data_IF_591843837834
#
_entry.id   IF_591843837834
#
_cell.length_a   1.000
_cell.length_b   1.000
_cell.length_c   1.000
_cell.angle_alpha   90.00
_cell.angle_beta   90.00
_cell.angle_gamma   90.00
#
_symmetry.space_group_name_H-M   'P 1'
#
loop_
_entity.id
_entity.type
_entity.pdbx_description
1 polymer ?
#
# COMPACT_ATOMS: atom_id res chain seq x y z
N UNK A 1 -7.91 -21.09 14.16
CA UNK A 1 -8.59 -20.45 13.60
C UNK A 1 -7.56 -19.48 12.29
N UNK A 2 -8.45 -19.89 11.05
CA UNK A 2 -7.79 -19.63 9.69
C UNK A 2 -6.95 -18.50 9.69
N UNK A 3 -5.87 -18.55 9.28
CA UNK A 3 -5.30 -16.99 8.77
C UNK A 3 -5.02 -16.70 7.22
N UNK A 4 -5.23 -15.63 6.97
CA UNK A 4 -5.59 -15.40 5.31
C UNK A 4 -3.50 -15.12 5.18
N UNK A 5 -2.85 -16.26 4.48
CA UNK A 5 -1.63 -16.03 4.27
C UNK A 5 -1.53 -15.01 3.00
N UNK A 6 -0.07 -14.47 3.68
CA UNK A 6 0.13 -12.85 2.91
C UNK A 6 -0.43 -11.83 2.84
N UNK A 7 -1.70 -11.72 3.82
CA UNK A 7 -2.35 -10.69 3.73
C UNK A 7 -1.63 -9.25 4.33
N UNK A 8 -0.74 -9.43 5.20
CA UNK A 8 -0.02 -8.26 5.25
C UNK A 8 1.19 -7.74 4.27
N UNK A 9 1.51 -8.23 3.33
CA UNK A 9 2.33 -7.94 1.74
C UNK A 9 1.64 -6.87 1.45
N UNK A 10 0.19 -7.13 1.04
CA UNK A 10 -0.91 -6.22 0.38
C UNK A 10 -1.60 -5.07 1.01
N UNK A 11 -1.20 -4.88 2.42
CA UNK A 11 -2.00 -4.14 3.68
C UNK A 11 -1.87 -2.77 3.19
N UNK A 12 -2.34 -1.69 4.09
CA UNK A 12 -2.22 -0.19 4.30
C UNK A 12 -0.74 -0.33 5.18
N UNK A 13 -1.38 -1.05 6.14
CA UNK A 13 -0.33 -1.18 7.41
C UNK A 13 -0.68 -0.14 8.61
N UNK A 14 -2.08 -0.01 8.66
CA UNK A 14 -2.64 0.70 9.78
C UNK A 14 -3.48 -0.42 10.48
N UNK A 15 -2.95 -1.31 11.16
CA UNK A 15 -3.66 -2.18 11.83
C UNK A 15 -4.65 -1.98 12.89
N UNK A 16 -4.57 -0.55 13.64
CA UNK A 16 -5.94 -0.51 14.48
C UNK A 16 -6.61 0.03 13.88
N UNK A 17 -6.91 0.46 12.79
CA UNK A 17 -7.96 0.41 11.86
C UNK A 17 -8.30 -0.82 10.70
N UNK A 18 -7.85 -2.04 10.91
CA UNK A 18 -7.65 -2.93 9.71
C UNK A 18 -9.10 -3.64 10.57
N UNK A 19 -9.97 -4.28 9.04
CA UNK A 19 -11.27 -4.89 10.00
C UNK A 19 -10.77 -6.54 9.70
N UNK A 20 -9.11 -7.13 9.24
CA UNK A 20 -8.92 -8.32 9.26
C UNK A 20 -7.94 -8.39 10.51
N UNK A 21 -7.94 -7.37 11.08
CA UNK A 21 -6.73 -8.07 12.34
C UNK A 21 -6.55 -9.15 13.02
N UNK A 22 -8.05 -9.73 12.88
CA UNK A 22 -8.02 -11.29 13.60
C UNK A 22 -7.89 -12.03 12.88
N UNK A 23 -8.07 -12.01 11.56
CA UNK A 23 -7.16 -13.08 10.56
C UNK A 23 -5.87 -13.12 10.02
N UNK A 24 -5.07 -11.73 10.46
CA UNK A 24 -3.90 -11.37 10.32
C UNK A 24 -2.83 -11.80 10.69
N UNK A 25 -2.04 -12.93 10.48
CA UNK A 25 -1.20 -13.70 10.77
C UNK A 25 0.71 -12.52 11.87
N UNK A 26 0.35 -11.20 11.02
CA UNK A 26 1.55 -10.59 11.22
C UNK A 26 1.15 -9.84 12.22
N UNK A 27 -0.44 -9.47 12.46
CA UNK A 27 -1.09 -8.61 13.73
C UNK A 27 -1.05 -9.74 14.95
N UNK A 28 -1.01 -10.85 14.75
CA UNK A 28 -0.68 -11.89 15.94
C UNK A 28 0.29 -11.63 16.83
N UNK A 29 1.44 -11.91 15.81
CA UNK A 29 2.38 -11.77 15.98
C UNK A 29 2.97 -10.62 16.45
N UNK A 30 2.58 -8.78 16.30
CA UNK A 30 2.61 -8.05 17.03
C UNK A 30 2.06 -7.72 18.26
N UNK A 31 0.64 -8.02 18.28
CA UNK A 31 -0.09 -7.42 19.63
C UNK A 31 -0.92 -9.07 20.37
N UNK A 32 -0.52 -9.86 19.85
CA UNK A 32 -0.98 -11.16 20.64
C UNK A 32 0.18 -11.68 21.75
N UNK A 33 -0.57 -12.03 22.71
CA UNK A 33 -0.03 -12.71 23.55
C UNK A 33 0.31 -13.93 23.21
N UNK A 34 -0.33 -14.91 21.98
CA UNK A 34 -0.15 -16.17 21.56
C UNK A 34 0.77 -16.37 20.82
N UNK A 35 1.56 -17.73 21.65
CA UNK A 35 3.11 -18.15 20.49
C UNK A 35 2.08 -18.63 19.55
N UNK A 36 2.76 -18.33 17.91
CA UNK A 36 1.44 -18.68 16.89
C UNK A 36 2.51 -20.19 16.35
N UNK A 37 2.01 -21.25 16.81
CA UNK A 37 2.20 -22.52 15.67
C UNK A 37 2.82 -22.19 14.67
N UNK A 38 3.85 -22.85 14.56
CA UNK A 38 4.31 -22.70 12.94
C UNK A 38 4.01 -23.27 11.87
N UNK A 39 2.88 -23.95 12.54
CA UNK A 39 1.77 -24.60 11.33
C UNK A 39 0.71 -24.26 11.15
N UNK A 40 0.10 -23.10 11.38
CA UNK A 40 -0.52 -21.98 11.16
C UNK A 40 -0.14 -21.04 10.36
N UNK A 41 1.32 -20.89 9.95
CA UNK A 41 2.21 -20.49 8.71
C UNK A 41 1.82 -20.91 7.65
N UNK A 42 1.65 -22.98 7.75
CA UNK A 42 1.55 -23.30 6.77
C UNK A 42 -0.36 -23.26 6.24
N UNK A 43 -0.37 -22.72 5.29
CA UNK A 43 -1.94 -22.92 4.94
C UNK A 43 -2.53 -24.47 5.26
N UNK A 44 -3.79 -24.62 5.54
CA UNK A 44 -4.09 -26.48 5.20
C UNK A 44 -3.23 -26.81 4.34
N UNK A 45 -2.55 -27.97 4.33
CA UNK A 45 -1.72 -29.14 4.14
C UNK A 45 -2.85 -29.30 3.04
N UNK A 46 -2.97 -29.06 1.82
CA UNK A 46 -3.79 -29.87 1.03
C UNK A 46 -2.98 -31.01 1.01
N UNK A 47 -4.14 -32.25 1.39
CA UNK A 47 -3.60 -33.47 1.63
C UNK A 47 -3.05 -33.88 0.05
N UNK A 48 -2.21 -33.18 -0.94
CA UNK A 48 -1.94 -33.42 -2.06
C UNK A 48 -0.33 -33.85 -1.34
N UNK A 49 0.56 -35.44 -1.34
CA UNK A 49 1.76 -35.31 -1.38
C UNK A 49 2.25 -33.76 -1.86
N UNK A 50 3.44 -32.96 -1.02
CA UNK A 50 4.62 -32.18 -1.54
C UNK A 50 5.33 -32.41 -3.17
N UNK A 51 4.68 -32.19 -3.89
CA UNK A 51 4.89 -32.63 -5.42
C UNK A 51 6.55 -32.48 -5.15
N UNK A 52 7.29 -33.51 -5.97
CA UNK A 52 8.38 -33.72 -5.78
C UNK A 52 9.16 -32.59 -6.75
N UNK A 53 9.93 -31.30 -6.30
CA UNK A 53 9.79 -30.19 -7.33
C UNK A 53 10.77 -30.91 -8.71
N UNK A 54 11.41 -31.65 -8.44
CA UNK A 54 12.23 -32.71 -9.38
C UNK A 54 11.58 -33.28 -10.68
N UNK A 55 10.65 -33.94 -10.05
CA UNK A 55 9.60 -34.54 -10.83
C UNK A 55 8.95 -33.97 -12.54
N UNK A 56 8.67 -32.74 -12.42
CA UNK A 56 7.71 -31.67 -13.46
C UNK A 56 9.01 -30.74 -14.04
N UNK A 57 10.18 -31.52 -13.77
CA UNK A 57 11.49 -30.24 -14.35
C UNK A 57 11.35 -30.63 -15.88
N UNK A 58 10.98 -29.76 -16.72
CA UNK A 58 10.89 -29.62 -18.56
C UNK A 58 12.55 -29.59 -18.63
N UNK A 59 13.15 -30.60 -19.03
CA UNK A 59 14.69 -31.06 -19.48
C UNK A 59 14.73 -29.37 -20.70
N UNK A 60 13.84 -29.55 -21.49
CA UNK A 60 13.61 -28.89 -22.86
C UNK A 60 13.98 -27.46 -22.20
N UNK A 61 13.25 -26.90 -21.03
CA UNK A 61 13.42 -25.40 -20.35
C UNK A 61 14.40 -25.00 -19.84
N UNK A 62 15.38 -26.22 -19.28
CA UNK A 62 16.94 -26.30 -18.77
C UNK A 62 17.56 -26.28 -19.97
N UNK A 63 17.27 -26.32 -21.19
CA UNK A 63 18.57 -26.24 -22.29
C UNK A 63 18.07 -24.87 -22.58
N UNK A 64 16.96 -24.64 -22.78
CA UNK A 64 17.10 -23.22 -23.29
C UNK A 64 17.35 -21.80 -22.01
N UNK A 65 17.56 -22.34 -20.39
CA UNK A 65 17.79 -21.29 -19.36
C UNK A 65 19.01 -20.38 -19.97
N UNK A 66 20.44 -20.78 -21.10
CA UNK A 66 21.41 -20.31 -21.17
C UNK A 66 21.16 -19.06 -22.03
N UNK A 67 20.41 -19.49 -23.04
CA UNK A 67 19.77 -18.59 -24.30
C UNK A 67 18.94 -17.03 -23.66
N UNK A 68 18.20 -18.05 -22.40
CA UNK A 68 17.26 -16.85 -22.07
C UNK A 68 17.76 -15.92 -21.27
N UNK A 69 18.59 -16.52 -20.34
CA UNK A 69 19.47 -15.76 -19.67
C UNK A 69 20.92 -14.51 -20.20
N UNK A 70 20.96 -15.16 -21.46
CA UNK A 70 21.96 -14.28 -22.39
C UNK A 70 20.74 -13.10 -22.90
N UNK A 71 19.39 -13.31 -23.66
CA UNK A 71 18.13 -12.13 -23.70
C UNK A 71 18.10 -11.13 -22.73
N UNK A 72 18.23 -11.53 -21.50
CA UNK A 72 18.31 -10.82 -20.19
C UNK A 72 19.04 -9.68 -20.06
N UNK A 73 20.44 -10.60 -20.20
CA UNK A 73 21.57 -9.69 -20.19
C UNK A 73 21.42 -8.76 -21.00
N UNK A 74 21.66 -9.33 -22.30
CA UNK A 74 21.71 -7.74 -23.80
C UNK A 74 20.59 -6.94 -23.53
N UNK A 75 19.24 -7.18 -22.83
CA UNK A 75 18.43 -6.38 -22.65
C UNK A 75 18.71 -5.01 -21.40
N UNK A 76 19.60 -5.45 -20.65
CA UNK A 76 20.52 -4.94 -19.69
C UNK A 76 19.58 -4.57 -18.63
N UNK A 77 20.38 -4.55 -17.31
CA UNK A 77 19.35 -4.25 -16.24
C UNK A 77 18.41 -3.11 -16.00
N UNK A 78 17.30 -3.79 -16.16
CA UNK A 78 16.14 -2.59 -15.71
C UNK A 78 16.70 -1.54 -14.25
N UNK A 79 16.21 -0.43 -14.24
CA UNK A 79 17.17 0.26 -13.23
C UNK A 79 15.79 1.05 -12.26
N UNK A 80 15.13 0.55 -11.02
CA UNK A 80 14.24 1.24 -10.67
C UNK A 80 14.62 2.69 -10.16
N UNK A 81 15.83 3.28 -9.76
CA UNK A 81 16.02 4.16 -9.22
C UNK A 81 16.15 5.19 -10.90
N UNK A 82 16.09 4.56 -11.71
CA UNK A 82 15.99 5.75 -13.09
C UNK A 82 15.24 5.52 -13.44
N UNK A 83 13.60 5.23 -13.11
CA UNK A 83 12.21 4.99 -13.03
C UNK A 83 12.23 7.05 -13.25
N UNK A 84 11.39 7.50 -14.45
CA UNK A 84 11.26 8.51 -14.07
C UNK A 84 10.10 9.68 -13.28
N UNK A 85 9.18 7.97 -12.97
CA UNK A 85 7.87 8.28 -11.72
C UNK A 85 8.71 8.51 -10.23
N UNK A 86 9.88 8.23 -10.20
CA UNK A 86 10.39 8.85 -9.25
C UNK A 86 10.55 10.73 -8.81
N UNK A 87 10.98 11.32 -9.97
CA UNK A 87 10.96 12.36 -10.44
C UNK A 87 9.47 12.85 -9.48
N UNK A 88 8.27 12.74 -9.94
CA UNK A 88 6.94 13.02 -10.05
C UNK A 88 6.76 12.70 -8.34
N UNK A 89 7.59 11.31 -7.98
CA UNK A 89 7.23 11.40 -6.35
C UNK A 89 7.86 12.22 -5.57
N UNK A 90 8.91 12.66 -5.82
CA UNK A 90 10.06 13.79 -4.92
C UNK A 90 9.21 14.95 -5.05
N UNK A 91 8.78 15.10 -6.38
CA UNK A 91 7.76 17.15 -6.39
C UNK A 91 6.47 16.65 -5.46
N UNK A 92 6.13 15.51 -5.27
CA UNK A 92 4.46 15.17 -4.68
C UNK A 92 5.38 14.81 -3.00
N UNK A 93 6.41 14.83 -2.98
CA UNK A 93 6.45 14.90 -1.40
C UNK A 93 7.39 16.04 -1.20
N UNK A 94 7.19 16.67 -1.62
CA UNK A 94 7.70 18.53 -1.17
C UNK A 94 6.08 18.87 -1.14
N UNK A 95 5.09 19.22 -1.86
CA UNK A 95 3.54 19.44 -1.39
C UNK A 95 2.98 18.71 -0.30
N UNK A 96 3.57 17.64 -0.23
CA UNK A 96 2.97 16.88 1.19
C UNK A 96 3.57 17.03 2.51
N UNK A 97 4.82 17.37 2.49
CA UNK A 97 5.84 18.16 3.65
C UNK A 97 5.25 19.12 3.69
N UNK A 98 5.04 19.99 2.45
CA UNK A 98 4.65 21.16 2.77
C UNK A 98 3.04 21.50 3.57
N UNK A 99 2.33 20.97 3.29
CA UNK A 99 0.42 20.12 3.58
C UNK A 99 0.87 19.92 5.35
N UNK A 100 1.80 18.82 5.53
CA UNK A 100 1.97 18.19 6.97
C UNK A 100 2.21 19.03 7.86
N UNK A 101 3.19 20.15 7.58
CA UNK A 101 3.81 21.37 8.41
C UNK A 101 2.68 22.45 8.78
N UNK A 102 1.53 22.75 7.93
CA UNK A 102 0.64 23.75 7.81
C UNK A 102 0.17 23.17 8.82
N UNK A 103 -0.66 21.63 8.69
CA UNK A 103 -1.41 20.79 9.68
C UNK A 103 -1.21 20.83 11.12
N UNK A 104 0.31 20.74 10.81
CA UNK A 104 1.69 20.68 12.16
C UNK A 104 1.29 21.70 13.13
N UNK A 105 1.65 22.66 12.44
CA UNK A 105 1.58 23.96 12.83
C UNK A 105 0.36 24.53 13.46
N UNK A 106 -0.97 24.04 12.89
CA UNK A 106 -2.15 24.54 13.57
C UNK A 106 -3.46 23.69 14.62
N UNK A 107 -2.59 22.18 14.60
CA UNK A 107 -2.62 21.59 15.22
C UNK A 107 -1.79 22.25 16.59
N UNK A 108 -0.80 22.24 16.75
CA UNK A 108 0.00 22.87 17.89
C UNK A 108 -0.49 24.44 18.72
N UNK A 109 -0.49 24.89 17.62
CA UNK A 109 -1.69 26.17 18.14
C UNK A 109 -2.74 25.92 18.87
N UNK A 110 -3.62 24.95 18.58
CA UNK A 110 -4.73 24.66 18.84
C UNK A 110 -4.80 24.27 19.99
N UNK A 111 -3.77 23.30 20.55
CA UNK A 111 -3.70 22.28 21.55
C UNK A 111 -2.75 23.14 22.49
N UNK A 112 -2.69 24.34 22.14
CA UNK A 112 -2.32 25.58 23.43
C UNK A 112 -3.24 25.89 23.63
N UNK A 113 -4.49 26.13 23.44
CA UNK A 113 -5.97 26.48 23.77
C UNK A 113 -6.83 25.22 24.81
N UNK A 114 -6.22 23.97 24.75
CA UNK A 114 -6.71 22.96 26.03
C UNK A 114 -8.06 23.02 25.29
N UNK A 115 -8.84 22.36 26.37
CA UNK A 115 -10.12 21.80 26.64
C UNK A 115 -11.25 22.43 25.83
N UNK A 116 -10.78 23.53 25.21
CA UNK A 116 -11.42 24.25 24.18
C UNK A 116 -11.53 23.56 22.63
N UNK A 117 -10.74 23.07 22.32
CA UNK A 117 -10.23 22.83 20.70
C UNK A 117 -11.16 21.38 21.04
N UNK A 118 -10.80 20.63 21.86
CA UNK A 118 -11.55 19.03 21.79
C UNK A 118 -13.42 19.90 21.45
N UNK A 119 -13.92 20.21 22.08
CA UNK A 119 -15.24 20.76 21.86
C UNK A 119 -15.57 21.01 20.92
N UNK A 120 -14.42 21.74 19.71
CA UNK A 120 -15.18 22.04 18.38
C UNK A 120 -15.66 20.87 17.65
N UNK A 121 -16.98 21.60 16.90
CA UNK A 121 -18.06 20.82 15.75
C UNK A 121 -16.87 20.04 14.86
N UNK A 122 -15.71 20.07 14.58
CA UNK A 122 -15.17 19.87 13.42
C UNK A 122 -13.42 18.95 13.80
N UNK A 123 -13.44 19.20 15.56
CA UNK A 123 -12.46 17.81 15.94
C UNK A 123 -11.94 16.73 15.54
N UNK A 124 -13.02 16.12 15.80
CA UNK A 124 -13.06 14.64 14.89
C UNK A 124 -12.08 14.41 13.57
N UNK A 125 -12.60 15.64 12.85
CA UNK A 125 -12.43 15.23 11.16
C UNK A 125 -11.13 15.94 10.90
N UNK A 126 -10.51 16.68 11.46
CA UNK A 126 -9.19 17.47 12.11
C UNK A 126 -8.39 16.49 12.54
N UNK A 127 -8.96 15.37 13.88
CA UNK A 127 -8.27 14.48 13.99
C UNK A 127 -7.15 13.65 12.91
N UNK A 128 -9.01 12.95 12.32
CA UNK A 128 -8.88 11.90 11.29
C UNK A 128 -8.20 12.59 9.90
N UNK A 129 -8.02 13.50 9.45
CA UNK A 129 -7.30 14.26 8.80
C UNK A 129 -5.43 14.33 8.77
N UNK A 130 -5.10 14.90 9.84
CA UNK A 130 -3.98 14.51 11.14
C UNK A 130 -3.86 12.68 10.53
N UNK A 131 -4.42 12.31 11.28
CA UNK A 131 -3.94 10.84 11.20
C UNK A 131 -3.44 9.86 9.90
N UNK A 132 -4.33 10.37 9.31
CA UNK A 132 -4.66 9.53 7.67
C UNK A 132 -3.15 10.25 7.17
N UNK A 133 -2.12 11.91 7.14
CA UNK A 133 -1.37 11.86 6.35
C UNK A 133 -0.09 11.47 7.89
N UNK A 134 -0.51 11.44 8.70
CA UNK A 134 0.85 10.95 9.58
C UNK A 134 1.15 9.33 9.07
N UNK A 135 -0.23 9.05 9.02
CA UNK A 135 -0.09 7.57 8.83
C UNK A 135 0.79 7.06 7.66
N UNK A 136 0.68 8.03 6.28
CA UNK A 136 1.23 7.63 4.94
C UNK A 136 2.15 8.20 4.50
N UNK A 137 3.12 9.07 5.81
CA UNK A 137 4.31 9.95 5.52
C UNK A 137 5.45 9.06 5.27
N UNK A 138 5.30 7.73 5.57
CA UNK A 138 6.42 7.11 5.27
C UNK A 138 6.13 5.80 4.62
N UNK A 139 4.52 5.59 4.18
CA UNK A 139 4.40 5.10 3.42
C UNK A 139 4.29 4.77 1.99
N UNK A 140 4.13 5.43 1.25
CA UNK A 140 3.91 5.37 -0.25
C UNK A 140 5.42 5.00 -1.12
N UNK A 141 6.74 6.05 -0.75
CA UNK A 141 8.08 5.37 -0.69
C UNK A 141 8.10 3.87 -1.56
N UNK A 142 7.99 3.15 0.01
CA UNK A 142 8.38 1.86 -0.44
C UNK A 142 7.95 1.17 -1.16
N UNK A 143 6.12 1.77 -1.10
CA UNK A 143 5.23 0.91 -1.91
C UNK A 143 5.56 1.42 -3.50
N UNK A 144 5.93 2.75 -3.88
CA UNK A 144 6.56 2.80 -4.85
C UNK A 144 8.21 1.50 -5.69
N UNK A 145 8.93 1.83 -4.50
CA UNK A 145 9.95 1.37 -4.97
C UNK A 145 10.00 -0.43 -5.20
N UNK A 146 8.93 -1.07 -3.53
CA UNK A 146 8.86 -2.33 -3.92
C UNK A 146 7.86 -2.67 -5.55
N UNK A 147 6.96 -2.05 -5.87
CA UNK A 147 6.29 -2.03 -7.05
C UNK A 147 7.29 -2.22 -8.27
N UNK A 148 8.14 -0.47 -8.42
CA UNK A 148 8.97 -0.90 -9.35
C UNK A 148 10.42 -1.94 -9.56
N UNK A 149 10.87 -2.84 -8.06
CA UNK A 149 11.64 -3.85 -8.10
C UNK A 149 10.98 -4.82 -8.69
N UNK A 150 9.30 -4.89 -7.96
CA UNK A 150 8.78 -6.32 -8.89
C UNK A 150 8.49 -6.81 -10.40
N UNK A 151 9.05 -5.89 -11.16
CA UNK A 151 9.63 -5.91 -12.60
C UNK A 151 10.21 -7.28 -12.42
N UNK A 152 11.83 -6.81 -11.79
CA UNK A 152 12.54 -8.13 -12.31
C UNK A 152 12.68 -9.52 -11.72
N UNK A 153 11.52 -9.12 -10.76
CA UNK A 153 11.37 -10.84 -10.17
C UNK A 153 10.69 -11.44 -11.22
N UNK A 154 10.16 -10.62 -12.18
CA UNK A 154 9.03 -11.37 -13.58
C UNK A 154 9.31 -11.95 -15.03
N UNK A 155 10.71 -11.49 -14.89
CA UNK A 155 12.01 -12.04 -16.00
C UNK A 155 11.30 -12.05 -17.33
N UNK A 156 10.55 -10.76 -17.39
CA UNK A 156 9.65 -10.85 -18.72
C UNK A 156 8.27 -10.15 -19.05
N UNK A 157 7.36 -11.37 -18.59
CA UNK A 157 5.77 -11.07 -18.54
C UNK A 157 5.66 -11.15 -17.01
N UNK A 158 5.19 -10.15 -16.57
CA UNK A 158 4.70 -9.23 -15.46
C UNK A 158 3.45 -10.35 -15.21
N UNK A 159 3.06 -10.91 -14.35
CA UNK A 159 1.78 -11.86 -13.88
C UNK A 159 1.14 -11.18 -13.02
N UNK A 160 0.04 -11.02 -13.58
CA UNK A 160 -1.33 -10.33 -12.51
C UNK A 160 -1.26 -10.70 -11.35
N UNK A 161 -1.09 -11.73 -10.44
CA UNK A 161 -0.71 -11.66 -9.20
C UNK A 161 0.67 -11.20 -8.45
N UNK A 162 1.44 -10.18 -8.87
CA UNK A 162 2.69 -9.81 -8.72
C UNK A 162 2.80 -8.94 -8.15
N UNK A 163 4.25 -8.83 -7.11
CA UNK A 163 4.62 -8.05 -6.16
C UNK A 163 4.69 -6.30 -7.34
N UNK A 164 5.11 -6.01 -8.67
CA UNK A 164 4.26 -5.03 -9.19
C UNK A 164 3.18 -4.68 -9.01
N UNK A 165 2.07 -5.36 -9.39
CA UNK A 165 0.77 -5.08 -10.12
C UNK A 165 0.23 -4.56 -8.28
N UNK A 166 0.69 -6.08 -7.11
CA UNK A 166 0.02 -5.61 -5.86
C UNK A 166 0.32 -3.99 -4.96
N UNK A 167 1.75 -4.45 -4.92
CA UNK A 167 2.20 -2.67 -4.16
C UNK A 167 2.16 -1.84 -5.05
N UNK A 168 1.96 -1.46 -6.54
CA UNK A 168 0.84 -0.47 -6.95
C UNK A 168 -0.42 -0.10 -6.63
N UNK A 169 -1.23 -1.50 -6.85
CA UNK A 169 -2.82 -1.33 -5.78
C UNK A 169 -2.69 -0.73 -4.70
N UNK A 170 -1.67 -1.33 -4.11
CA UNK A 170 -1.56 -0.39 -2.63
C UNK A 170 -1.24 1.09 -2.31
N UNK A 171 -0.27 1.41 -2.97
CA UNK A 171 0.22 3.28 -3.39
C UNK A 171 -1.03 3.56 -3.83
N UNK A 172 -1.47 2.99 -4.97
CA UNK A 172 -2.98 3.73 -6.16
C UNK A 172 -3.97 3.97 -4.72
N UNK A 173 -4.71 2.76 -3.77
CA UNK A 173 -5.57 2.86 -2.54
C UNK A 173 -5.04 4.19 -2.01
N UNK A 174 -4.16 4.15 -1.38
CA UNK A 174 -3.52 4.94 -0.74
C UNK A 174 -3.48 6.57 -1.02
N UNK A 175 -3.09 6.26 -2.32
CA UNK A 175 -3.33 8.06 -2.65
C UNK A 175 -4.49 8.35 -3.25
N UNK A 176 -5.67 7.94 -3.11
CA UNK A 176 -7.20 7.76 -3.41
C UNK A 176 -8.18 8.16 -1.61
N UNK A 177 -6.98 7.35 -0.51
CA UNK A 177 -7.18 8.23 0.51
C UNK A 177 -7.10 9.35 1.21
N UNK A 178 -5.52 9.78 0.38
CA UNK A 178 -5.24 11.38 0.99
C UNK A 178 -6.29 11.87 -0.25
N UNK A 179 -6.84 12.03 -1.05
CA UNK A 179 -7.56 12.46 -1.91
C UNK A 179 -8.87 13.06 -1.08
N UNK A 180 -9.13 11.97 -0.66
CA UNK A 180 -10.49 12.36 -0.16
C UNK A 180 -10.40 13.10 1.34
N UNK A 181 -9.10 13.25 1.55
CA UNK A 181 -8.89 13.59 3.03
C UNK A 181 -8.21 15.45 2.39
N UNK A 182 -7.47 15.27 1.60
CA UNK A 182 -7.58 16.46 1.04
C UNK A 182 -8.77 17.56 1.25
N UNK A 183 -9.59 16.82 0.61
CA UNK A 183 -10.89 17.61 0.04
C UNK A 183 -11.84 18.30 1.66
N UNK A 184 -11.71 16.86 2.41
CA UNK A 184 -12.29 17.67 3.62
C UNK A 184 -10.96 18.79 4.46
N UNK A 185 -9.94 18.65 4.29
CA UNK A 185 -8.99 19.75 4.74
C UNK A 185 -9.09 21.10 3.73
N UNK A 186 -9.37 20.82 2.82
CA UNK A 186 -9.51 22.18 1.87
C UNK A 186 -10.65 22.95 2.61
N UNK A 187 -11.93 22.47 2.58
CA UNK A 187 -13.18 23.03 4.03
C UNK A 187 -12.36 23.22 5.30
N UNK A 188 -11.86 22.54 5.93
CA UNK A 188 -11.61 23.08 7.49
C UNK A 188 -10.45 23.91 7.84
N UNK A 189 -9.00 24.11 6.37
CA UNK A 189 -8.11 25.12 6.24
C UNK A 189 -8.18 26.08 5.13
N UNK A 190 -9.16 27.18 5.35
CA UNK A 190 -9.27 27.74 3.86
C UNK A 190 -8.25 28.45 3.91
N UNK A 191 -7.46 28.85 5.08
CA UNK A 191 -6.05 29.83 4.92
C UNK A 191 -5.03 28.90 4.09
N UNK A 192 -5.06 27.47 4.11
CA UNK A 192 -4.08 26.78 3.15
C UNK A 192 -4.56 26.29 1.99
N UNK A 193 -5.84 26.69 1.56
CA UNK A 193 -6.48 26.14 0.13
C UNK A 193 -5.11 25.97 -1.01
N UNK A 194 -4.36 27.20 -1.03
CA UNK A 194 -3.45 27.00 -2.51
C UNK A 194 -2.43 25.88 -2.21
N UNK A 195 -1.74 25.59 -0.69
CA UNK A 195 -0.89 24.51 -0.63
C UNK A 195 -2.23 23.10 -0.91
N UNK A 196 -3.13 23.15 -0.18
CA UNK A 196 -3.76 22.02 -0.42
C UNK A 196 -4.26 21.63 -2.18
N UNK A 197 -4.37 22.83 -2.51
CA UNK A 197 -4.79 22.42 -3.86
C UNK A 197 -3.33 21.84 -5.10
N UNK A 198 -2.54 22.48 -4.38
CA UNK A 198 -1.45 22.41 -5.43
C UNK A 198 -1.10 20.30 -4.97
N UNK A 199 -1.31 20.40 -3.78
CA UNK A 199 -1.03 18.58 -3.41
C UNK A 199 -1.77 18.13 -3.92
N UNK A 200 -2.86 18.20 -3.97
CA UNK A 200 -4.29 17.52 -4.52
C UNK A 200 -3.49 17.55 -6.07
N UNK A 201 -3.67 18.35 -6.76
CA UNK A 201 -3.22 18.23 -8.10
C UNK A 201 -1.92 17.43 -8.34
N UNK A 202 -0.64 17.20 -7.46
CA UNK A 202 0.04 16.84 -7.51
C UNK A 202 -0.44 15.04 -7.61
N UNK A 203 -1.42 14.90 -6.42
CA UNK A 203 -1.63 13.27 -6.16
C UNK A 203 -2.31 12.52 -7.23
N UNK A 204 -3.25 13.90 -7.94
CA UNK A 204 -4.02 13.22 -8.70
C UNK A 204 -3.29 12.93 -10.12
N UNK A 205 -1.81 13.77 -10.59
CA UNK A 205 -0.84 13.22 -11.37
C UNK A 205 -0.24 12.12 -11.18
N UNK A 206 0.46 12.01 -9.57
CA UNK A 206 0.87 11.07 -9.75
C UNK A 206 0.35 9.69 -9.39
N UNK A 207 -1.15 9.57 -8.66
CA UNK A 207 -1.88 8.72 -9.11
C UNK A 207 -2.23 8.37 -10.72
N UNK A 208 -2.42 9.04 -11.65
CA UNK A 208 -2.49 8.94 -12.82
C UNK A 208 -1.28 8.37 -13.75
N UNK A 209 -0.09 8.94 -13.41
CA UNK A 209 1.19 8.28 -13.55
C UNK A 209 1.51 6.71 -13.18
N UNK A 210 0.79 6.68 -11.88
CA UNK A 210 0.83 4.82 -11.53
C UNK A 210 -0.05 4.29 -12.15
N UNK A 211 -1.46 4.59 -12.77
CA UNK A 211 -2.47 3.53 -13.08
C UNK A 211 -1.75 3.53 -14.64
N UNK A 212 -0.87 4.34 -15.82
CA UNK A 212 -0.20 4.43 -16.58
C UNK A 212 0.98 2.79 -16.41
N UNK A 213 1.87 3.55 -15.65
CA UNK A 213 2.89 2.79 -15.51
C UNK A 213 2.68 1.47 -15.09
N UNK A 214 1.61 1.15 -14.39
CA UNK A 214 0.74 -0.08 -13.65
C UNK A 214 -0.44 -0.57 -13.89
N UNK A 215 -0.69 -0.70 -15.60
CA UNK A 215 -2.55 -0.80 -15.75
C UNK A 215 -3.05 -2.22 -15.41
N UNK A 216 -2.29 -3.10 -15.16
CA UNK A 216 -2.95 -4.31 -14.35
C UNK A 216 -2.66 -4.34 -12.90
N UNK A 217 -2.84 -2.90 -12.06
CA UNK A 217 -2.57 -2.89 -10.83
C UNK A 217 -3.95 -3.51 -10.41
N UNK A 218 -4.94 -2.52 -10.45
CA UNK A 218 -6.21 -2.39 -10.21
C UNK A 218 -6.76 -3.72 -10.40
N UNK A 219 -6.34 -5.03 -11.16
CA UNK A 219 -7.04 -6.41 -11.60
C UNK A 219 -6.49 -7.14 -10.57
N UNK A 220 -4.99 -6.90 -9.91
CA UNK A 220 -4.52 -7.43 -8.81
C UNK A 220 -5.53 -7.70 -7.58
N UNK A 221 -5.64 -8.69 -6.99
CA UNK A 221 -7.09 -9.22 -5.84
C UNK A 221 -5.75 -9.43 -4.40
N UNK A 222 -5.59 -8.38 -3.65
CA UNK A 222 -5.07 -8.01 -2.17
C UNK A 222 -6.04 -9.15 -1.63
N UNK A 223 -4.95 -10.30 -1.12
CA UNK A 223 -5.10 -11.50 -0.36
C UNK A 223 -6.12 -10.92 0.96
N UNK A 224 -7.56 -11.40 0.84
CA UNK A 224 -8.50 -10.95 1.93
C UNK A 224 -9.28 -9.94 2.22
N UNK A 225 -8.68 -8.84 1.48
CA UNK A 225 -9.31 -7.49 1.36
C UNK A 225 -10.40 -7.30 -0.18
N UNK A 226 -9.90 -7.81 -0.95
CA UNK A 226 -10.82 -7.46 -2.35
C UNK A 226 -11.58 -8.47 -2.76
N UNK A 227 -11.65 -9.55 -1.58
CA UNK A 227 -12.73 -10.61 -1.59
C UNK A 227 -13.90 -10.66 -1.04
N UNK A 228 -13.73 -9.95 0.47
CA UNK A 228 -15.13 -9.16 1.05
C UNK A 228 -16.14 -8.97 0.60
N UNK A 229 -16.82 -9.70 0.93
CA UNK A 229 -18.70 -9.56 0.56
C UNK A 229 -18.59 -8.06 1.15
N UNK A 230 -19.42 -7.06 0.80
CA UNK A 230 -20.18 -6.12 1.54
C UNK A 230 -20.88 -6.56 2.88
N UNK A 231 -21.71 -7.85 3.22
CA UNK A 231 -21.85 -7.74 4.60
C UNK A 231 -20.71 -8.27 5.92
N UNK A 232 -19.57 -8.36 4.87
CA UNK A 232 -17.98 -8.80 6.10
C UNK A 232 -17.91 -7.23 6.83
N UNK A 233 -18.09 -6.11 5.79
CA UNK A 233 -17.50 -5.10 6.47
C UNK A 233 -18.02 -4.24 7.73
N UNK A 234 -19.35 -4.93 7.38
CA UNK A 234 -20.22 -4.76 9.00
C UNK A 234 -20.14 -5.77 9.24
N UNK A 235 -19.11 -5.50 10.88
CA UNK A 235 -19.75 -6.64 11.67
C UNK A 235 -20.85 -6.84 12.60
N UNK A 236 -21.66 -7.63 13.11
CA UNK A 236 -22.89 -7.61 13.70
C UNK A 236 -22.92 -6.55 15.21
N UNK A 237 -23.24 -5.71 14.83
CA UNK A 237 -23.73 -4.13 15.67
C UNK A 237 -22.50 -3.68 16.01
N UNK A 238 -23.41 -2.30 16.13
CA UNK A 238 -22.79 -1.14 16.76
C UNK A 238 -21.78 -0.14 15.86
#
# INVERSE_FOLDING_TARGET
>A
MYRIPSIQQYCNRWCQRCPLSSLCGLYHARYGDEELDPQEWSGPASGEEPRHVFEEIDLKKVEALPAKIKELEDQGDFNPDASPILGIYDQWQGHYGQVLQHLTESWEQAMQKQDSFVREAHFLQRLNAREVLLHYRNFLGPKLHRALGGRFDAGGQIPLQSDWNGSAKVLILALNHLLLVLEIMDRLYPEYHQSIAAFQLASEDFKEQCLSLFPQAMAFKRPGFDDLSPDLVLGPGL
#
